data_IF_188204271817
#
_entry.id   IF_188204271817
#
_cell.length_a   1.000
_cell.length_b   1.000
_cell.length_c   1.000
_cell.angle_alpha   90.00
_cell.angle_beta   90.00
_cell.angle_gamma   90.00
#
_symmetry.space_group_name_H-M   'P 1'
#
loop_
_entity.id
_entity.type
_entity.pdbx_description
1 polymer ?
#
# COMPACT_ATOMS: atom_id res chain seq x y z
N UNK A 1 -0.50 -2.67 -12.52
CA UNK A 1 0.65 -2.74 -12.20
C UNK A 1 1.07 -3.06 -10.43
N UNK A 2 1.26 -1.78 -10.07
CA UNK A 2 1.84 -1.83 -8.58
C UNK A 2 1.01 -2.68 -7.59
N UNK A 3 -0.65 -2.91 -7.68
CA UNK A 3 -1.16 -3.89 -6.60
C UNK A 3 -1.12 -5.67 -7.63
N UNK A 4 -0.98 -5.55 -8.63
CA UNK A 4 -0.96 -7.11 -9.07
C UNK A 4 0.66 -7.40 -8.79
N UNK A 5 1.57 -6.74 -9.11
CA UNK A 5 3.01 -7.42 -8.17
C UNK A 5 2.78 -7.34 -6.67
N UNK A 6 2.25 -6.47 -5.82
CA UNK A 6 1.98 -7.06 -4.45
C UNK A 6 1.05 -8.01 -4.23
N UNK A 7 0.05 -8.76 -4.61
CA UNK A 7 -0.61 -9.72 -4.93
C UNK A 7 0.39 -10.92 -4.74
N UNK A 8 1.45 -11.00 -5.69
CA UNK A 8 2.37 -11.90 -5.91
C UNK A 8 3.11 -12.14 -4.45
N UNK A 9 3.50 -11.11 -3.63
CA UNK A 9 4.26 -10.82 -2.43
C UNK A 9 3.99 -11.96 -1.48
N UNK A 10 4.85 -12.81 -1.03
CA UNK A 10 4.48 -13.75 0.03
C UNK A 10 3.75 -12.78 1.17
N UNK A 11 2.68 -13.36 1.58
CA UNK A 11 2.80 -12.31 2.98
C UNK A 11 1.25 -11.37 2.68
N UNK A 12 0.64 -11.19 1.33
CA UNK A 12 -0.31 -9.97 1.23
C UNK A 12 -1.19 -10.19 1.30
N UNK A 13 -2.45 -9.53 2.25
CA UNK A 13 -3.27 -10.02 2.45
C UNK A 13 -4.85 -9.46 1.70
N UNK A 14 -4.47 -8.12 1.36
CA UNK A 14 -5.40 -7.24 0.68
C UNK A 14 -5.44 -5.89 0.24
N UNK A 15 -6.03 -5.01 -0.41
CA UNK A 15 -5.52 -3.85 -0.37
C UNK A 15 -7.00 -3.13 -0.85
N UNK A 16 -6.99 -2.11 -0.31
CA UNK A 16 -8.11 -1.07 -0.28
C UNK A 16 -7.47 0.13 -1.56
N UNK A 17 -8.63 0.87 -2.06
CA UNK A 17 -7.89 2.07 -2.63
C UNK A 17 -9.55 3.09 -2.49
N UNK A 18 -9.21 4.22 -2.28
CA UNK A 18 -10.08 5.15 -2.17
C UNK A 18 -9.35 6.47 -2.90
N UNK A 19 -10.62 7.59 -3.89
CA UNK A 19 -9.49 8.89 -4.41
C UNK A 19 -11.01 9.47 -4.07
N UNK A 20 -10.56 10.83 -3.41
CA UNK A 20 -11.38 11.86 -3.42
C UNK A 20 -11.29 12.71 -4.90
N UNK A 21 -12.44 13.86 -4.86
CA UNK A 21 -12.72 14.67 -5.75
C UNK A 21 -11.34 16.06 -5.69
N UNK A 22 -11.19 16.11 -4.28
CA UNK A 22 -10.36 16.84 -4.03
C UNK A 22 -7.86 16.72 -4.08
N UNK A 23 -8.16 15.32 -4.83
CA UNK A 23 -6.73 14.78 -5.27
C UNK A 23 -6.67 14.00 -4.32
N UNK A 24 -7.09 13.64 -2.83
CA UNK A 24 -6.51 12.94 -1.60
C UNK A 24 -7.07 11.48 -2.51
N UNK A 25 -5.71 10.80 -2.21
CA UNK A 25 -5.79 9.52 -2.33
C UNK A 25 -5.48 8.85 -1.35
N UNK A 26 -5.87 7.92 -0.53
CA UNK A 26 -5.54 6.60 0.13
C UNK A 26 -5.81 5.14 -0.02
N UNK A 27 -4.38 4.97 -0.15
CA UNK A 27 -4.56 3.22 -0.57
C UNK A 27 -3.45 2.48 1.07
N UNK A 28 -4.47 1.34 1.29
CA UNK A 28 -4.32 0.45 2.58
C UNK A 28 -4.14 -0.68 2.33
N UNK A 29 -2.55 -0.98 2.43
CA UNK A 29 -2.49 -2.46 2.16
C UNK A 29 -2.23 -3.62 3.47
N UNK A 30 -2.92 -4.75 3.48
CA UNK A 30 -2.96 -5.59 4.56
C UNK A 30 -2.19 -6.64 4.39
N UNK A 31 -0.88 -6.88 5.13
CA UNK A 31 0.30 -7.63 5.31
C UNK A 31 0.10 -8.95 6.46
N UNK A 32 0.66 -9.96 6.14
CA UNK A 32 1.13 -11.13 7.34
C UNK A 32 1.70 -10.95 8.24
N UNK A 33 2.74 -9.92 7.90
CA UNK A 33 3.91 -9.37 8.94
C UNK A 33 4.56 -8.29 8.70
N UNK A 34 5.32 -7.31 9.67
CA UNK A 34 6.02 -6.57 9.40
C UNK A 34 7.22 -6.78 8.16
N UNK A 35 8.18 -7.79 8.27
CA UNK A 35 9.03 -8.39 7.42
C UNK A 35 8.86 -8.64 6.18
N UNK A 36 7.11 -9.21 5.44
CA UNK A 36 6.53 -9.01 4.52
C UNK A 36 6.72 -7.02 3.85
N UNK A 37 5.96 -7.07 4.69
CA UNK A 37 6.35 -5.39 4.45
C UNK A 37 7.16 -4.68 3.64
N UNK A 38 8.19 -5.00 4.95
CA UNK A 38 9.69 -4.59 4.15
C UNK A 38 10.14 -5.08 3.02
N UNK A 39 9.81 -6.80 2.88
CA UNK A 39 10.15 -7.45 1.68
C UNK A 39 9.56 -6.77 0.28
N UNK A 40 8.37 -6.01 0.70
CA UNK A 40 7.55 -5.38 -0.97
C UNK A 40 8.35 -3.93 -0.32
N UNK A 41 8.24 -3.18 0.48
CA UNK A 41 8.68 -1.87 0.33
C UNK A 41 10.31 -2.20 -0.61
N UNK A 42 11.44 -3.02 0.12
CA UNK A 42 12.64 -3.14 -0.82
C UNK A 42 12.11 -3.90 -2.07
N UNK A 43 11.10 -4.39 -3.05
CA UNK A 43 10.89 -5.06 -4.51
C UNK A 43 11.20 -3.50 -4.93
N UNK A 44 12.21 -3.80 -5.89
CA UNK A 44 12.72 -3.44 -7.15
C UNK A 44 11.83 -2.46 -7.88
N UNK A 45 10.80 -2.41 -8.78
CA UNK A 45 10.14 -2.03 -9.09
C UNK A 45 9.17 -1.30 -8.11
N UNK A 46 8.66 -1.88 -7.30
CA UNK A 46 8.07 -0.49 -5.87
C UNK A 46 8.81 0.74 -5.29
N UNK A 47 10.16 0.14 -5.24
CA UNK A 47 11.26 1.29 -5.16
C UNK A 47 11.42 2.41 -5.61
N UNK A 48 11.55 1.84 -6.77
CA UNK A 48 12.20 2.66 -8.41
C UNK A 48 10.53 3.84 -8.43
N UNK A 49 9.25 2.91 -8.29
CA UNK A 49 8.00 3.95 -8.47
C UNK A 49 7.98 4.79 -7.28
N UNK A 50 7.96 4.55 -6.12
CA UNK A 50 8.07 5.35 -4.75
C UNK A 50 9.22 6.44 -4.83
N UNK A 51 10.32 6.26 -5.73
CA UNK A 51 10.91 7.39 -5.78
C UNK A 51 10.52 8.12 -6.87
N UNK A 52 10.19 8.13 -7.91
CA UNK A 52 9.49 8.32 -9.41
C UNK A 52 8.06 9.16 -8.81
N UNK A 53 7.34 8.59 -7.57
CA UNK A 53 6.03 9.21 -7.52
C UNK A 53 6.55 10.85 -6.19
N UNK A 54 6.97 10.57 -5.79
CA UNK A 54 8.36 11.60 -4.62
C UNK A 54 8.47 12.39 -5.84
N UNK A 55 9.00 12.51 -6.68
CA UNK A 55 10.14 13.50 -7.54
C UNK A 55 9.38 13.75 -8.70
N UNK A 56 7.82 13.16 -9.01
CA UNK A 56 6.92 14.02 -10.09
C UNK A 56 5.73 13.62 -9.74
N UNK A 57 5.31 13.35 -9.01
CA UNK A 57 3.58 13.13 -9.16
C UNK A 57 3.32 13.37 -7.96
N UNK A 58 4.01 13.51 -6.49
CA UNK A 58 3.15 13.55 -5.38
C UNK A 58 4.15 15.29 -4.93
N UNK A 59 2.38 16.26 -4.52
CA UNK A 59 3.13 17.51 -3.79
C UNK A 59 3.70 16.74 -2.21
N UNK A 60 2.76 15.86 -1.88
CA UNK A 60 3.33 15.16 -0.54
C UNK A 60 3.09 14.14 -0.69
N UNK A 61 3.20 12.92 0.56
CA UNK A 61 2.65 11.81 0.97
C UNK A 61 3.20 11.62 2.26
N UNK A 62 2.05 10.73 2.76
CA UNK A 62 2.83 9.67 4.26
C UNK A 62 2.79 8.40 4.06
N UNK A 63 3.05 7.75 4.50
CA UNK A 63 2.91 6.47 5.42
C UNK A 63 3.37 6.02 6.44
N UNK A 64 1.99 5.00 6.88
CA UNK A 64 1.50 4.10 8.60
C UNK A 64 2.12 2.88 8.27
N UNK A 65 2.79 2.09 9.06
CA UNK A 65 2.42 1.36 9.61
C UNK A 65 1.86 0.68 10.58
N UNK A 66 1.21 -0.28 10.81
CA UNK A 66 -0.11 0.26 11.99
C UNK A 66 -0.70 -1.38 11.78
N UNK A 67 -0.58 -1.89 13.42
CA UNK A 67 -1.22 -3.44 13.57
C UNK A 67 -2.53 -3.60 13.50
N UNK A 68 -3.33 -4.88 12.74
CA UNK A 68 -4.40 -4.63 13.04
C UNK A 68 -5.15 -5.06 14.17
N UNK A 69 -5.59 -4.95 15.17
CA UNK A 69 -5.79 -6.00 16.06
C UNK A 69 -7.06 -6.27 16.31
N UNK A 70 -8.31 -5.94 15.59
CA UNK A 70 -9.85 -6.55 15.28
C UNK A 70 -10.52 -5.99 14.07
N UNK A 71 -10.42 -6.83 13.19
CA UNK A 71 -11.85 -6.33 11.98
C UNK A 71 -13.18 -6.75 11.61
N UNK A 72 -13.84 -5.77 11.67
CA UNK A 72 -15.34 -6.54 11.46
C UNK A 72 -15.82 -6.26 10.11
N UNK A 73 -16.81 -6.52 9.60
CA UNK A 73 -17.08 -6.53 8.02
C UNK A 73 -18.84 -6.59 8.36
N UNK A 74 -19.91 -6.07 8.00
CA UNK A 74 -21.11 -6.03 7.59
C UNK A 74 -21.47 -5.88 6.07
N UNK A 75 -22.43 -6.74 5.52
CA UNK A 75 -22.36 -6.83 4.12
C UNK A 75 -23.94 -7.48 4.21
N UNK A 76 -24.88 -5.92 3.47
CA UNK A 76 -26.25 -6.82 3.16
C UNK A 76 -26.01 -7.57 2.24
#
# INVERSE_FOLDING_TARGET
RMVELAREQPGFLGVESARGADGLGITVSYWASEAAILAWKHHPEHSAIRERGRSTWYSSCHTRVCKVERAYAFKQ
#
